data_IF_372417760025
#
_entry.id   IF_372417760025
#
_cell.length_a   1.000
_cell.length_b   1.000
_cell.length_c   1.000
_cell.angle_alpha   90.00
_cell.angle_beta   90.00
_cell.angle_gamma   90.00
#
_symmetry.space_group_name_H-M   'P 1'
#
loop_
_entity.id
_entity.type
_entity.pdbx_description
1 polymer ?
#
# COMPACT_ATOMS: atom_id res chain seq x y z
N UNK A 1 -18.95 1.01 5.30
CA UNK A 1 -17.35 1.48 4.87
C UNK A 1 -17.12 1.86 6.44
N UNK A 2 -16.21 1.64 7.19
CA UNK A 2 -16.32 2.12 8.64
C UNK A 2 -15.01 2.73 8.31
N UNK A 3 -15.09 4.78 8.38
CA UNK A 3 -14.16 5.26 9.11
C UNK A 3 -13.28 5.53 10.50
N UNK A 4 -12.61 4.69 11.05
CA UNK A 4 -12.28 5.11 12.03
C UNK A 4 -11.78 6.90 12.49
N UNK A 5 -12.62 7.74 13.23
CA UNK A 5 -11.97 8.93 13.57
C UNK A 5 -12.13 8.96 14.84
N UNK A 6 -10.89 8.93 15.43
CA UNK A 6 -10.55 9.36 16.75
C UNK A 6 -9.17 10.41 16.88
N UNK A 7 -9.38 12.19 17.62
CA UNK A 7 -8.59 12.82 17.97
C UNK A 7 -7.46 13.09 16.77
N UNK A 8 -7.77 13.21 15.41
CA UNK A 8 -7.11 13.58 14.48
C UNK A 8 -6.57 12.35 13.70
N UNK A 9 -6.70 11.09 14.56
CA UNK A 9 -6.31 9.73 13.74
C UNK A 9 -7.58 9.40 12.40
N UNK A 10 -7.04 8.56 11.37
CA UNK A 10 -8.00 8.29 10.28
C UNK A 10 -7.33 7.03 9.94
N UNK A 11 -8.27 5.81 10.00
CA UNK A 11 -7.29 4.42 9.52
C UNK A 11 -8.48 4.36 8.39
N UNK A 12 -8.21 3.35 7.66
CA UNK A 12 -9.06 2.68 6.74
C UNK A 12 -9.19 1.07 7.41
N UNK A 13 -10.29 0.16 6.93
CA UNK A 13 -10.69 -0.89 7.61
C UNK A 13 -9.78 -2.03 6.61
N UNK A 14 -8.97 -1.65 6.86
CA UNK A 14 -8.15 -3.01 5.90
C UNK A 14 -7.91 -4.34 5.82
N UNK A 15 -7.60 -5.59 5.20
CA UNK A 15 -7.54 -6.81 5.32
C UNK A 15 -7.02 -7.21 6.91
N UNK A 16 -7.15 -8.44 7.12
CA UNK A 16 -6.33 -8.65 8.41
C UNK A 16 -6.35 -10.13 7.81
N UNK A 17 -5.15 -10.77 8.47
CA UNK A 17 -4.95 -11.96 7.65
C UNK A 17 -4.53 -12.80 8.78
N UNK A 18 -5.10 -14.12 9.01
CA UNK A 18 -4.92 -15.23 9.86
C UNK A 18 -4.06 -16.19 9.48
N UNK A 19 -4.32 -17.15 10.08
CA UNK A 19 -3.70 -18.25 10.11
C UNK A 19 -3.66 -19.52 11.23
N UNK A 20 -4.58 -20.22 11.88
CA UNK A 20 -5.23 -21.50 12.63
C UNK A 20 -5.37 -20.21 13.55
N UNK A 21 -6.48 -19.02 13.54
CA UNK A 21 -6.44 -17.73 14.25
C UNK A 21 -5.67 -16.54 14.81
N UNK A 22 -4.65 -17.20 14.63
CA UNK A 22 -3.15 -16.17 15.03
C UNK A 22 -3.51 -15.06 13.92
N UNK A 23 -3.31 -13.92 14.03
CA UNK A 23 -3.26 -12.79 13.41
C UNK A 23 -2.20 -12.74 12.46
N UNK A 24 -1.34 -12.77 11.53
CA UNK A 24 -0.27 -13.40 11.15
C UNK A 24 0.26 -11.94 9.67
N UNK A 25 -1.19 -11.01 9.87
CA UNK A 25 -0.32 -9.75 8.86
C UNK A 25 -1.52 -8.82 8.89
N UNK A 26 -1.60 -8.05 8.81
CA UNK A 26 -2.07 -6.74 8.34
C UNK A 26 -1.77 -6.21 6.70
N UNK A 27 -2.36 -6.59 6.17
CA UNK A 27 -2.26 -6.39 4.68
C UNK A 27 -1.61 -7.85 4.32
N UNK A 28 -1.18 -8.02 3.02
CA UNK A 28 -0.27 -8.92 2.51
C UNK A 28 0.88 -9.22 2.72
N UNK A 29 1.98 -10.21 2.73
CA UNK A 29 3.17 -10.17 2.78
C UNK A 29 3.92 -10.88 1.80
N UNK A 30 4.74 -10.19 0.92
CA UNK A 30 5.60 -10.89 -0.22
C UNK A 30 6.08 -12.08 0.32
N UNK A 31 6.60 -12.09 1.13
CA UNK A 31 7.20 -13.94 1.66
C UNK A 31 6.26 -14.88 1.54
N UNK A 32 5.01 -14.83 1.61
CA UNK A 32 4.37 -15.40 1.59
C UNK A 32 4.29 -16.42 0.20
N UNK A 33 4.74 -15.79 -0.56
CA UNK A 33 4.67 -16.58 -2.01
C UNK A 33 5.71 -17.69 -2.14
N UNK A 34 5.26 -18.77 -2.53
CA UNK A 34 6.12 -19.85 -2.72
C UNK A 34 7.62 -19.87 -3.55
N UNK A 35 7.04 -18.92 -4.75
CA UNK A 35 8.28 -18.78 -5.74
C UNK A 35 9.10 -17.75 -5.11
N UNK A 36 10.71 -18.32 -4.85
CA UNK A 36 11.68 -17.10 -5.15
C UNK A 36 11.89 -15.84 -5.24
N UNK A 37 11.15 -15.51 -6.78
CA UNK A 37 11.16 -14.77 -7.47
C UNK A 37 9.75 -13.35 -6.81
N UNK A 38 8.49 -14.21 -6.96
CA UNK A 38 7.46 -13.35 -6.22
C UNK A 38 8.07 -12.75 -4.93
N UNK A 39 8.87 -13.66 -4.42
CA UNK A 39 9.02 -12.97 -2.96
C UNK A 39 9.99 -11.68 -2.99
N UNK A 40 10.93 -11.73 -4.15
CA UNK A 40 11.94 -10.54 -4.07
C UNK A 40 11.05 -9.61 -5.48
N UNK A 41 9.95 -9.74 -5.68
CA UNK A 41 9.77 -8.74 -7.12
C UNK A 41 7.72 -8.43 -6.40
N UNK A 42 7.14 -8.72 -5.47
CA UNK A 42 5.95 -9.44 -5.54
C UNK A 42 5.60 -7.94 -5.04
N UNK A 43 5.92 -6.80 -4.11
CA UNK A 43 5.44 -5.61 -3.00
C UNK A 43 4.49 -5.18 -4.19
N UNK A 44 4.68 -4.63 -5.67
CA UNK A 44 3.23 -4.61 -6.61
C UNK A 44 2.09 -4.83 -6.92
N UNK A 45 2.47 -6.22 -6.30
CA UNK A 45 1.24 -7.70 -6.18
C UNK A 45 0.14 -7.33 -5.47
N UNK A 46 1.28 -7.27 -3.83
CA UNK A 46 0.84 -7.34 -2.59
C UNK A 46 -0.05 -5.75 -2.16
N UNK A 47 0.66 -4.53 -2.67
CA UNK A 47 -0.10 -3.54 -2.48
C UNK A 47 -1.32 -3.47 -3.37
N UNK A 48 -1.11 -3.81 -4.49
CA UNK A 48 -2.52 -4.38 -5.41
C UNK A 48 -3.38 -4.64 -4.93
N UNK A 49 -2.80 -6.07 -4.83
CA UNK A 49 -4.15 -6.98 -3.52
C UNK A 49 -4.48 -6.41 -2.41
N UNK A 50 -4.03 -5.79 -1.81
CA UNK A 50 -5.10 -5.33 -0.47
C UNK A 50 -6.25 -4.10 -0.68
N UNK A 51 -5.33 -2.99 -1.90
CA UNK A 51 -6.11 -2.00 -2.19
C UNK A 51 -7.56 -2.55 -3.16
N UNK A 52 -7.05 -3.75 -4.18
CA UNK A 52 -8.47 -4.60 -4.45
C UNK A 52 -9.11 -5.29 -3.56
N UNK A 53 -8.62 -5.88 -2.51
CA UNK A 53 -9.90 -6.70 -1.32
C UNK A 53 -10.41 -5.57 -1.15
N UNK A 54 -9.35 -4.14 -0.44
CA UNK A 54 -10.40 -3.04 0.07
C UNK A 54 -11.53 -2.35 -0.61
N UNK A 55 -11.82 -2.64 -1.94
CA UNK A 55 -12.62 -2.12 -2.73
C UNK A 55 -13.54 -3.47 -3.28
N UNK A 56 -13.58 -5.11 -3.24
CA UNK A 56 -14.16 -5.81 -3.93
C UNK A 56 -14.97 -6.86 -2.71
N UNK A 57 -14.21 -6.57 -1.52
CA UNK A 57 -14.40 -7.84 -0.72
C UNK A 57 -14.98 -6.68 0.75
N UNK A 58 -16.20 -7.51 1.34
CA UNK A 58 -16.57 -6.92 2.77
C UNK A 58 -16.04 -7.34 3.51
N UNK A 59 -15.72 -8.58 3.74
CA UNK A 59 -15.09 -9.38 4.74
C UNK A 59 -13.60 -8.59 4.90
N UNK A 60 -12.97 -8.19 6.14
CA UNK A 60 -11.77 -7.64 6.48
C UNK A 60 -10.80 -8.86 7.41
N UNK A 61 -11.67 -9.90 7.40
CA UNK A 61 -10.94 -10.99 7.82
C UNK A 61 -10.42 -12.19 7.18
N UNK A 62 -9.26 -12.67 6.44
CA UNK A 62 -9.01 -13.73 5.64
C UNK A 62 -8.05 -15.03 6.29
N UNK A 63 -8.32 -16.11 5.70
CA UNK A 63 -7.56 -17.07 6.00
C UNK A 63 -6.15 -16.79 5.31
N UNK A 64 -4.68 -17.13 5.52
CA UNK A 64 -3.68 -17.19 4.56
C UNK A 64 -4.00 -17.63 3.41
N UNK A 65 -4.14 -18.85 3.48
CA UNK A 65 -4.55 -19.56 1.86
C UNK A 65 -4.80 -18.58 0.84
N UNK A 66 -6.40 -18.32 1.31
CA UNK A 66 -7.43 -17.65 0.47
C UNK A 66 -6.42 -16.50 0.07
N UNK A 67 -6.09 -15.56 0.95
CA UNK A 67 -5.23 -14.42 0.95
C UNK A 67 -3.78 -14.09 -0.36
N UNK A 68 -3.28 -15.30 0.03
CA UNK A 68 -2.41 -15.79 -1.06
C UNK A 68 -2.77 -16.18 -2.43
N UNK A 69 -3.64 -16.64 -2.67
CA UNK A 69 -4.85 -17.13 -3.83
C UNK A 69 -4.86 -15.99 -4.55
N UNK A 70 -5.43 -14.72 -3.89
CA UNK A 70 -5.33 -13.46 -4.45
C UNK A 70 -4.03 -12.85 -4.92
N UNK A 71 -3.20 -12.83 -4.02
CA UNK A 71 -1.90 -12.30 -4.48
C UNK A 71 -1.32 -12.76 -5.39
N UNK A 72 -1.16 -14.20 -5.59
CA UNK A 72 -0.87 -15.19 -6.65
C UNK A 72 -1.57 -14.52 -7.90
N UNK A 73 -2.66 -14.59 -8.06
CA UNK A 73 -3.98 -14.25 -9.28
C UNK A 73 -3.20 -12.63 -9.33
N UNK A 74 -3.03 -11.58 -8.65
CA UNK A 74 -2.25 -9.84 -8.68
C UNK A 74 -1.22 -10.41 -9.17
N UNK A 75 -0.04 -11.31 -9.00
CA UNK A 75 1.27 -11.10 -9.49
C UNK A 75 0.94 -11.61 -10.66
N UNK A 76 0.11 -12.55 -11.58
CA UNK A 76 0.15 -12.86 -12.74
C UNK A 76 -0.30 -11.69 -13.07
N UNK A 77 -0.76 -10.97 -12.90
CA UNK A 77 -1.64 -9.47 -13.75
C UNK A 77 -0.60 -8.71 -13.82
N UNK A 78 -0.17 -8.58 -12.51
CA UNK A 78 1.12 -7.34 -12.66
C UNK A 78 2.06 -7.29 -13.33
N UNK A 79 2.75 -8.72 -13.59
CA UNK A 79 3.78 -9.43 -14.75
C UNK A 79 5.21 -8.77 -14.49
N UNK A 80 6.03 -8.61 -12.73
CA UNK A 80 6.68 -8.46 -12.42
C UNK A 80 8.06 -8.68 -13.67
N UNK A 81 8.90 -7.62 -13.63
CA UNK A 81 10.24 -8.02 -14.84
C UNK A 81 11.23 -8.29 -14.02
N UNK A 82 12.75 -8.55 -14.53
CA UNK A 82 13.62 -8.57 -13.75
C UNK A 82 14.41 -8.03 -12.84
N UNK A 83 13.32 -6.39 -12.80
CA UNK A 83 13.59 -5.90 -11.63
C UNK A 83 12.56 -5.10 -10.66
N UNK A 84 11.62 -6.30 -10.70
CA UNK A 84 10.22 -5.82 -10.34
C UNK A 84 9.40 -5.04 -10.57
N UNK A 85 8.50 -4.35 -10.41
CA UNK A 85 7.40 -3.53 -10.98
C UNK A 85 7.45 -1.95 -10.86
N UNK A 86 8.50 -1.28 -11.41
CA UNK A 86 8.55 0.14 -11.21
C UNK A 86 8.15 1.15 -11.92
N UNK A 87 6.65 0.51 -12.60
CA UNK A 87 5.83 1.29 -13.35
C UNK A 87 4.38 1.87 -12.98
N UNK A 88 4.53 2.99 -12.41
CA UNK A 88 3.36 4.08 -11.94
C UNK A 88 2.20 3.66 -12.84
N UNK A 89 2.40 4.14 -13.99
CA UNK A 89 1.08 4.05 -14.75
C UNK A 89 0.64 3.07 -15.28
N UNK A 90 1.49 1.71 -15.24
CA UNK A 90 1.38 0.16 -16.14
C UNK A 90 0.16 -0.44 -14.37
N UNK A 91 0.70 -0.11 -13.20
CA UNK A 91 0.07 -0.19 -12.07
C UNK A 91 -1.58 0.22 -12.06
N UNK A 92 -1.50 1.34 -12.24
CA UNK A 92 -3.01 1.92 -12.26
C UNK A 92 -3.45 1.47 -12.87
N UNK A 93 -3.40 1.36 -14.14
CA UNK A 93 -4.42 0.98 -15.58
C UNK A 93 -4.59 -0.37 -15.00
N UNK A 94 -3.85 -1.29 -14.70
CA UNK A 94 -3.93 -2.67 -14.25
C UNK A 94 -4.87 -2.92 -13.24
N UNK A 95 -4.68 -2.31 -11.84
CA UNK A 95 -5.66 -1.93 -10.61
C UNK A 95 -6.84 -1.59 -11.42
N UNK A 96 -6.95 -0.37 -12.11
CA UNK A 96 -7.89 0.58 -12.29
C UNK A 96 -9.23 -0.49 -13.52
N UNK A 97 -8.11 -1.38 -14.43
CA UNK A 97 -9.15 -2.24 -15.57
C UNK A 97 -10.14 -3.58 -14.11
N UNK A 98 -9.04 -3.84 -12.98
CA UNK A 98 -9.79 -5.01 -12.29
C UNK A 98 -10.74 -4.22 -11.28
N UNK A 99 -10.81 -2.99 -11.04
CA UNK A 99 -11.77 -2.11 -10.40
C UNK A 99 -12.82 -1.18 -11.35
N UNK A 100 -13.46 -2.55 -12.16
CA UNK A 100 -14.52 -1.78 -13.20
C UNK A 100 -14.03 -0.58 -14.31
N UNK A 101 -12.75 -0.10 -14.23
CA UNK A 101 -12.31 0.77 -14.96
C UNK A 101 -12.68 2.28 -13.98
N UNK A 102 -12.76 1.84 -13.05
CA UNK A 102 -12.08 3.18 -12.00
C UNK A 102 -11.23 4.26 -12.24
N UNK A 103 -11.83 6.01 -12.23
CA UNK A 103 -10.93 6.34 -12.06
C UNK A 103 -9.39 6.61 -11.00
N UNK A 104 -8.68 6.93 -12.09
CA UNK A 104 -6.60 6.95 -10.98
C UNK A 104 -6.43 8.11 -11.13
N UNK A 105 -5.62 8.72 -10.43
CA UNK A 105 -4.65 9.92 -10.32
C UNK A 105 -2.98 8.73 -10.52
N UNK A 106 -2.03 9.96 -10.72
CA UNK A 106 -0.70 9.36 -10.77
C UNK A 106 -0.15 10.94 -10.35
N UNK A 107 0.34 11.11 -8.92
CA UNK A 107 1.11 12.46 -8.27
C UNK A 107 2.95 11.67 -7.95
N UNK A 108 3.49 11.76 -9.65
CA UNK A 108 4.96 12.00 -9.55
C UNK A 108 6.16 12.98 -9.11
N UNK A 109 6.38 12.50 -7.73
CA UNK A 109 7.21 13.42 -7.00
C UNK A 109 6.48 14.85 -6.46
N UNK A 110 5.45 14.28 -5.90
CA UNK A 110 4.75 15.69 -5.20
C UNK A 110 5.88 16.05 -4.22
N UNK A 111 5.72 17.68 -3.77
CA UNK A 111 6.30 18.26 -2.44
C UNK A 111 5.95 17.31 -0.96
N UNK A 112 6.54 17.56 0.07
CA UNK A 112 5.83 16.74 1.27
C UNK A 112 4.37 17.90 1.37
N UNK A 113 4.24 18.81 1.51
CA UNK A 113 2.94 19.55 1.22
C UNK A 113 1.98 18.99 0.44
N UNK A 114 2.27 18.56 -0.67
CA UNK A 114 1.39 17.97 -2.03
C UNK A 114 0.96 16.92 -1.16
N UNK A 115 2.22 16.20 -0.88
CA UNK A 115 1.90 14.60 -0.61
C UNK A 115 0.73 14.70 0.79
N UNK A 116 1.33 15.27 1.68
CA UNK A 116 0.33 15.23 3.00
C UNK A 116 -0.98 15.32 2.62
N UNK A 117 -1.72 16.91 1.92
CA UNK A 117 -3.09 16.73 1.45
C UNK A 117 -3.47 15.79 0.84
N UNK A 118 -2.74 14.87 -0.23
CA UNK A 118 -3.45 14.07 -1.13
C UNK A 118 -3.68 12.90 -0.15
N UNK A 119 -2.23 12.19 0.63
CA UNK A 119 -2.56 11.21 1.58
C UNK A 119 -4.13 11.66 2.61
N UNK A 120 -4.23 13.32 3.07
CA UNK A 120 -5.54 13.26 3.83
C UNK A 120 -6.85 13.44 3.26
N UNK A 121 -6.46 14.01 2.17
CA UNK A 121 -7.84 14.02 0.98
C UNK A 121 -8.18 12.99 0.60
N UNK A 122 -7.49 11.71 0.26
CA UNK A 122 -7.69 10.48 0.05
C UNK A 122 -8.13 9.87 0.73
N UNK A 123 -7.61 9.64 2.18
CA UNK A 123 -8.11 8.51 3.38
C UNK A 123 -9.20 9.05 3.78
N UNK A 124 -9.64 10.43 4.00
CA UNK A 124 -11.08 11.10 4.24
C UNK A 124 -12.04 11.11 3.41
N UNK A 125 -12.04 10.59 2.46
CA UNK A 125 -13.02 9.96 0.98
C UNK A 125 -12.81 8.63 0.89
N UNK A 126 -12.47 7.63 1.79
CA UNK A 126 -12.04 6.46 2.29
C UNK A 126 -11.66 5.60 0.97
N UNK A 127 -10.37 6.43 0.16
CA UNK A 127 -9.85 5.75 -0.70
C UNK A 127 -8.14 5.38 -0.60
N UNK A 128 -7.93 3.87 -0.24
CA UNK A 128 -6.28 4.14 0.02
C UNK A 128 -5.57 3.98 -1.44
N UNK A 129 -4.03 4.55 -0.84
CA UNK A 129 -3.11 4.78 -2.40
C UNK A 129 -2.21 3.81 -2.61
N UNK A 130 -1.52 3.57 -3.68
CA UNK A 130 -0.33 2.70 -3.81
C UNK A 130 0.47 3.90 -3.77
N UNK A 131 2.15 3.61 -2.81
CA UNK A 131 3.04 4.52 -2.80
C UNK A 131 4.33 3.68 -3.30
N UNK A 132 4.89 3.98 -4.40
CA UNK A 132 6.09 3.38 -4.77
C UNK A 132 7.27 4.60 -4.03
N UNK A 133 7.78 3.93 -3.75
CA UNK A 133 9.40 4.49 -2.88
C UNK A 133 10.67 4.18 -4.09
N UNK A 134 10.95 4.96 -4.56
CA UNK A 134 11.74 4.96 -5.79
C UNK A 134 13.58 5.20 -5.24
N UNK A 135 13.70 5.82 -4.10
CA UNK A 135 14.67 6.13 -3.90
C UNK A 135 14.14 7.31 -2.15
N UNK A 136 15.47 6.60 -1.14
CA UNK A 136 15.16 7.20 -0.24
C UNK A 136 16.74 7.70 0.48
N UNK A 137 17.26 8.71 1.19
CA UNK A 137 18.55 9.42 1.87
C UNK A 137 18.69 8.97 2.89
N UNK A 138 17.54 8.23 3.96
CA UNK A 138 17.80 8.13 5.23
C UNK A 138 17.63 6.47 5.15
N UNK A 139 18.43 5.65 6.01
CA UNK A 139 18.95 4.68 6.36
C UNK A 139 17.91 3.54 6.69
N UNK A 140 16.95 4.23 7.49
CA UNK A 140 15.77 3.54 7.84
C UNK A 140 15.02 3.22 6.56
N UNK A 141 14.68 3.71 5.85
CA UNK A 141 14.07 3.43 4.38
C UNK A 141 14.75 3.06 3.23
N UNK A 142 15.61 2.59 3.78
CA UNK A 142 16.66 2.49 2.49
C UNK A 142 16.95 1.09 1.56
N UNK A 143 16.40 0.49 2.80
CA UNK A 143 16.30 -0.98 2.41
C UNK A 143 14.37 -1.26 2.25
N UNK A 144 13.69 -0.14 1.80
CA UNK A 144 12.46 -0.08 0.65
C UNK A 144 12.32 0.69 -0.43
N UNK A 145 13.94 0.91 -0.81
CA UNK A 145 13.67 1.29 -2.50
C UNK A 145 13.03 0.18 -3.43
N UNK A 146 12.58 0.86 -4.38
CA UNK A 146 12.11 0.43 -5.66
C UNK A 146 11.09 -0.60 -5.14
N UNK A 147 10.50 -0.22 -3.79
CA UNK A 147 9.61 -0.83 -3.28
C UNK A 147 7.71 -0.31 -3.00
N UNK A 148 6.79 -1.14 -3.48
CA UNK A 148 5.58 -0.49 -3.20
C UNK A 148 4.62 -1.03 -1.64
N UNK A 149 3.87 0.25 -1.07
CA UNK A 149 3.31 -0.03 0.11
C UNK A 149 1.95 0.55 0.33
N UNK A 150 0.90 0.14 0.77
CA UNK A 150 -0.35 0.81 0.41
C UNK A 150 -0.60 1.37 1.83
N UNK A 151 -0.69 2.86 1.87
CA UNK A 151 -1.23 3.79 2.35
C UNK A 151 -2.30 3.58 2.76
N UNK A 152 -3.06 3.28 4.39
CA UNK A 152 -4.77 3.56 5.01
C UNK A 152 -4.87 4.18 5.65
N UNK A 153 -3.73 5.47 5.93
CA UNK A 153 -4.48 6.09 7.19
C UNK A 153 -3.26 6.96 7.26
N UNK A 154 -3.58 8.12 8.04
CA UNK A 154 -3.09 9.19 8.61
C UNK A 154 -3.20 9.44 10.15
N UNK A 155 -2.50 10.06 11.06
CA UNK A 155 -2.68 10.56 12.51
C UNK A 155 -1.47 12.42 12.33
N UNK A 156 -2.34 12.86 12.79
CA UNK A 156 -2.23 14.30 13.23
C UNK A 156 -1.42 14.28 14.30
N UNK A 157 -0.56 14.58 14.48
CA UNK A 157 0.53 15.09 16.03
C UNK A 157 0.99 16.16 16.00
N UNK A 158 1.37 16.24 17.57
CA UNK A 158 1.93 17.87 17.41
C UNK A 158 3.36 17.91 17.16
N UNK A 159 3.83 16.96 16.22
CA UNK A 159 5.30 17.38 15.22
C UNK A 159 4.71 17.18 14.05
N UNK A 160 4.02 17.05 13.40
CA UNK A 160 3.28 17.04 12.17
C UNK A 160 2.38 15.90 11.42
N UNK A 161 2.07 15.78 10.30
CA UNK A 161 1.39 14.22 10.11
C UNK A 161 2.33 12.90 10.42
N UNK A 162 1.95 12.01 11.07
CA UNK A 162 2.36 10.51 10.39
C UNK A 162 1.53 9.41 9.53
N UNK A 163 2.18 9.05 8.71
CA UNK A 163 2.05 8.58 7.35
C UNK A 163 1.26 6.68 8.33
N UNK A 164 0.47 6.38 7.77
CA UNK A 164 0.02 4.41 8.29
C UNK A 164 -0.54 4.17 6.65
N UNK A 165 0.93 2.88 6.68
CA UNK A 165 0.83 1.86 5.35
C UNK A 165 0.99 0.40 5.88
N UNK A 166 0.32 -0.21 5.10
CA UNK A 166 0.99 -1.51 5.19
C UNK A 166 1.98 -1.77 4.39
N UNK A 167 2.93 -2.87 4.76
CA UNK A 167 4.59 -2.94 4.51
C UNK A 167 4.93 -4.63 4.89
N UNK A 168 4.69 -5.41 3.98
CA UNK A 168 5.06 -7.11 4.66
C UNK A 168 4.08 -7.67 5.30
N UNK A 169 2.96 -7.36 5.19
CA UNK A 169 1.76 -7.53 6.21
C UNK A 169 2.09 -7.02 7.80
N UNK A 170 2.53 -6.10 7.94
CA UNK A 170 2.43 -5.17 9.32
C UNK A 170 1.85 -3.61 8.84
N UNK A 171 1.34 -3.34 10.24
CA UNK A 171 1.39 -1.61 9.55
C UNK A 171 2.52 -1.06 10.78
N UNK A 172 2.93 0.47 9.35
CA UNK A 172 3.74 0.65 10.16
C UNK A 172 3.40 2.28 9.97
N UNK A 173 3.87 3.21 10.87
CA UNK A 173 3.55 4.56 11.05
C UNK A 173 5.07 5.39 11.01
N UNK A 174 5.06 6.65 10.29
CA UNK A 174 6.20 7.03 9.78
C UNK A 174 5.65 8.31 9.40
N UNK A 175 6.37 9.56 10.15
CA UNK A 175 6.11 10.88 9.91
C UNK A 175 6.39 11.06 8.29
N UNK A 176 5.50 11.83 7.86
CA UNK A 176 5.36 12.10 6.36
C UNK A 176 6.64 13.05 6.18
N UNK A 177 7.00 14.12 7.00
CA UNK A 177 8.62 14.65 6.40
C UNK A 177 9.77 13.63 6.43
N UNK A 178 9.53 12.25 7.36
CA UNK A 178 10.78 11.28 6.68
C UNK A 178 10.19 10.79 5.61
N UNK A 179 8.81 10.45 5.56
CA UNK A 179 8.62 9.45 4.04
C UNK A 179 9.00 9.92 2.60
N UNK A 180 8.27 11.56 3.07
CA UNK A 180 8.37 12.60 1.90
C UNK A 180 9.68 13.12 1.17
N UNK A 181 10.51 14.13 2.62
CA UNK A 181 11.53 14.69 2.45
C UNK A 181 12.61 13.98 1.78
N UNK A 182 13.43 14.37 1.15
CA UNK A 182 14.72 13.95 0.04
C UNK A 182 14.33 12.28 -0.44
N UNK A 183 13.46 12.17 -0.95
CA UNK A 183 12.12 11.27 -1.12
C UNK A 183 12.39 11.43 -2.31
N UNK A 184 12.46 10.13 -3.49
CA UNK A 184 11.49 10.07 -4.39
C UNK A 184 10.56 8.94 -4.97
N UNK A 185 9.36 9.69 -4.44
CA UNK A 185 8.22 8.27 -4.71
C UNK A 185 7.18 8.66 -5.56
N UNK A 186 5.96 7.94 -5.73
CA UNK A 186 4.87 7.92 -6.69
C UNK A 186 3.70 7.52 -5.94
N UNK A 187 2.50 8.73 -5.91
CA UNK A 187 1.65 7.98 -5.32
C UNK A 187 0.29 7.67 -6.76
N UNK A 188 -0.58 6.39 -6.46
CA UNK A 188 -1.53 6.26 -7.07
C UNK A 188 -2.56 6.25 -6.17
N UNK A 189 -3.80 7.45 -6.30
CA UNK A 189 -5.23 7.70 -6.24
C UNK A 189 -5.96 6.60 -6.75
#
# INVERSE_FOLDING_TARGET
>A
MEIWKEGGMMILDYPKIYKEKELIGQGGNQDWFADSWARKAGCASVSATDIFIYYTKREREFDKSTYLDYMNEMFKLMEPGKRGFPYVFLYARRLSKLLNNCEYRIFRRPRLYDASEIVKESIEHGNPLGLLILTHRRRKIRDDLWHWVTIVGYEETKKGLDIIFLDCGDEKRIPARILFEKSRFNVVK
#
